data_IF_952866212026
#
_entry.id   IF_952866212026
#
_cell.length_a   1.000
_cell.length_b   1.000
_cell.length_c   1.000
_cell.angle_alpha   90.00
_cell.angle_beta   90.00
_cell.angle_gamma   90.00
#
_symmetry.space_group_name_H-M   'P 1'
#
loop_
_entity.id
_entity.type
_entity.pdbx_description
1 polymer ?
#
# COMPACT_ATOMS: atom_id res chain seq x y z
N UNK A 1 3.44 -28.53 35.37
CA UNK A 1 3.51 -27.91 33.84
C UNK A 1 3.92 -26.53 34.48
N UNK A 2 4.79 -25.87 33.46
CA UNK A 2 5.56 -24.49 33.63
C UNK A 2 7.39 -24.41 34.08
N UNK A 3 7.81 -25.51 33.23
CA UNK A 3 9.24 -24.85 33.60
C UNK A 3 9.96 -25.06 32.12
N UNK A 4 10.02 -24.39 31.17
CA UNK A 4 10.20 -24.37 29.94
C UNK A 4 10.47 -23.23 29.03
N UNK A 5 10.28 -22.26 29.89
CA UNK A 5 10.33 -20.26 29.53
C UNK A 5 11.67 -19.99 30.22
N UNK A 6 12.74 -20.13 30.39
CA UNK A 6 13.72 -18.60 30.30
C UNK A 6 15.25 -19.89 30.52
N UNK A 7 15.61 -19.28 29.31
CA UNK A 7 17.35 -19.27 29.00
C UNK A 7 18.02 -19.94 27.80
N UNK A 8 17.45 -19.25 26.80
CA UNK A 8 18.41 -19.19 25.24
C UNK A 8 18.65 -17.83 25.10
N UNK A 9 18.80 -16.54 25.61
CA UNK A 9 18.77 -15.14 25.18
C UNK A 9 20.26 -14.64 26.08
N UNK A 10 21.64 -15.40 25.74
CA UNK A 10 22.82 -15.22 26.17
C UNK A 10 23.69 -15.16 25.58
N UNK A 11 24.78 -14.03 25.06
CA UNK A 11 25.82 -14.37 23.75
C UNK A 11 25.20 -14.59 22.64
N UNK A 12 25.45 -13.96 21.47
CA UNK A 12 26.56 -12.74 21.51
C UNK A 12 26.50 -11.48 20.45
N UNK A 13 26.81 -10.55 21.18
CA UNK A 13 26.94 -9.30 20.20
C UNK A 13 27.60 -8.31 21.18
N UNK A 14 28.73 -8.70 21.38
CA UNK A 14 29.76 -8.02 21.87
C UNK A 14 30.32 -6.26 21.29
N UNK A 15 29.60 -5.24 22.24
CA UNK A 15 30.33 -4.21 22.00
C UNK A 15 30.11 -3.40 20.46
N UNK A 16 29.41 -2.22 20.39
CA UNK A 16 29.88 -0.89 20.67
C UNK A 16 28.60 0.09 21.56
N UNK A 17 29.43 1.04 21.72
CA UNK A 17 28.49 2.11 22.57
C UNK A 17 28.89 3.54 22.10
N UNK A 18 27.61 4.04 21.89
CA UNK A 18 27.56 5.86 21.57
C UNK A 18 27.12 6.39 20.55
N UNK A 19 25.50 5.92 20.41
CA UNK A 19 25.15 7.69 20.01
C UNK A 19 23.36 7.59 19.96
N UNK A 20 22.63 7.85 20.88
CA UNK A 20 21.16 8.47 21.32
C UNK A 20 20.98 9.61 20.44
N UNK A 21 20.13 10.56 19.86
CA UNK A 21 18.55 10.15 20.43
C UNK A 21 17.48 9.82 19.38
N UNK A 22 16.07 9.98 19.63
CA UNK A 22 15.33 9.68 20.65
C UNK A 22 13.80 9.55 19.83
N UNK A 23 13.66 8.20 20.57
CA UNK A 23 11.62 8.08 20.10
C UNK A 23 10.84 8.52 18.93
N UNK A 24 10.84 7.09 18.30
CA UNK A 24 9.73 6.64 18.83
C UNK A 24 9.36 5.11 18.07
N UNK A 25 9.97 4.33 18.63
CA UNK A 25 9.08 2.60 18.47
C UNK A 25 8.00 1.98 18.99
N UNK A 26 7.17 1.69 18.27
CA UNK A 26 6.44 0.43 18.46
C UNK A 26 5.70 -0.56 17.48
N UNK A 27 6.23 -1.23 16.84
CA UNK A 27 6.15 -2.03 15.68
C UNK A 27 5.12 -3.48 15.88
N UNK A 28 4.64 -3.86 15.07
CA UNK A 28 3.78 -4.80 14.78
C UNK A 28 3.24 -4.95 13.40
N UNK A 29 4.03 -5.07 12.28
CA UNK A 29 4.58 -6.80 11.69
C UNK A 29 3.94 -7.71 11.95
N UNK A 30 2.85 -8.07 11.36
CA UNK A 30 2.64 -9.35 10.61
C UNK A 30 2.99 -9.70 9.26
N UNK A 31 3.35 -10.80 9.25
CA UNK A 31 3.91 -11.50 8.10
C UNK A 31 3.48 -12.13 7.47
N UNK A 32 2.84 -12.45 5.95
CA UNK A 32 2.23 -13.07 4.84
C UNK A 32 3.02 -12.80 3.69
N UNK A 33 3.76 -13.55 2.91
CA UNK A 33 3.02 -13.59 1.45
C UNK A 33 5.19 -13.12 1.02
N UNK A 34 5.73 -13.93 0.91
CA UNK A 34 7.32 -14.00 0.10
C UNK A 34 6.54 -13.95 -1.53
N UNK A 35 6.88 -12.69 -1.93
CA UNK A 35 7.67 -13.10 -3.41
C UNK A 35 8.66 -11.44 -3.73
N UNK A 36 9.93 -11.29 -3.54
CA UNK A 36 10.81 -10.65 -4.10
C UNK A 36 10.91 -10.68 -5.79
N UNK A 37 9.72 -9.74 -6.24
CA UNK A 37 9.40 -9.45 -7.28
C UNK A 37 8.56 -8.23 -7.72
N UNK A 38 9.96 -7.36 -7.60
CA UNK A 38 9.90 -6.03 -8.04
C UNK A 38 10.39 -4.80 -7.84
N UNK A 39 11.75 -4.41 -7.95
CA UNK A 39 12.57 -3.34 -7.52
C UNK A 39 12.43 -2.18 -8.14
N UNK A 40 11.38 -1.90 -8.76
CA UNK A 40 10.37 -0.75 -8.89
C UNK A 40 9.11 -0.72 -7.62
N UNK A 41 9.71 0.38 -6.74
CA UNK A 41 8.48 0.64 -5.82
C UNK A 41 6.87 0.50 -6.45
N UNK A 42 5.93 0.24 -5.69
CA UNK A 42 4.39 0.38 -6.13
C UNK A 42 4.17 1.82 -6.01
N UNK A 43 4.41 2.25 -7.15
CA UNK A 43 3.64 3.83 -7.85
C UNK A 43 2.40 4.16 -7.21
N UNK A 44 1.39 3.66 -7.11
CA UNK A 44 0.31 3.52 -7.00
C UNK A 44 0.22 3.54 -4.97
N UNK A 45 1.11 3.14 -4.45
CA UNK A 45 0.95 2.75 -2.87
C UNK A 45 0.30 4.21 -1.90
N UNK A 46 0.96 5.37 -2.61
CA UNK A 46 0.50 6.68 -1.69
C UNK A 46 -0.98 7.13 -2.32
N UNK A 47 -1.31 6.56 -3.51
CA UNK A 47 -2.60 7.15 -4.35
C UNK A 47 -3.78 5.74 -3.31
N UNK A 48 -3.48 4.63 -3.25
CA UNK A 48 -4.05 3.76 -2.85
C UNK A 48 -4.45 4.20 -0.62
N UNK A 49 -3.83 4.80 -0.32
CA UNK A 49 -3.67 5.13 0.87
C UNK A 49 -4.68 6.62 0.70
N UNK A 50 -4.28 7.37 -0.25
CA UNK A 50 -5.21 8.46 -0.36
C UNK A 50 -6.58 8.13 -0.32
N UNK A 51 -6.69 7.06 -1.53
CA UNK A 51 -8.53 6.45 -1.58
C UNK A 51 -8.95 6.29 -0.54
N UNK A 52 -8.31 5.61 0.66
CA UNK A 52 -9.21 4.57 1.42
C UNK A 52 -9.43 5.85 2.66
N UNK A 53 -8.31 6.97 2.17
CA UNK A 53 -8.89 8.43 3.65
C UNK A 53 -9.59 9.19 3.04
N UNK A 54 -9.86 8.82 1.50
CA UNK A 54 -11.44 9.90 0.20
C UNK A 54 -10.35 11.30 0.10
N UNK A 55 -9.29 11.29 0.00
CA UNK A 55 -8.74 12.44 -0.07
C UNK A 55 -7.81 12.59 -1.98
N UNK A 56 -8.06 11.34 -2.34
CA UNK A 56 -7.69 11.31 -3.55
C UNK A 56 -7.85 11.72 -4.99
N UNK A 57 -7.50 12.85 -5.51
CA UNK A 57 -7.64 13.37 -6.58
C UNK A 57 -6.25 13.51 -7.53
N UNK A 58 -7.22 13.91 -8.95
CA UNK A 58 -6.22 13.95 -9.76
C UNK A 58 -6.65 14.62 -10.87
N UNK A 59 -6.17 15.32 -11.72
CA UNK A 59 -6.13 16.90 -12.69
C UNK A 59 -6.53 15.89 -14.12
N UNK A 60 -7.42 15.97 -14.03
CA UNK A 60 -8.17 15.88 -15.54
C UNK A 60 -9.41 16.42 -16.28
N UNK A 61 -9.45 15.94 -17.64
CA UNK A 61 -10.63 16.59 -18.49
C UNK A 61 -11.97 15.88 -18.25
N UNK A 62 -12.82 16.28 -17.70
CA UNK A 62 -14.10 16.07 -17.37
C UNK A 62 -14.93 16.16 -19.27
N UNK A 63 -14.90 15.42 -19.94
CA UNK A 63 -15.43 15.19 -21.14
C UNK A 63 -16.88 15.15 -21.51
N UNK A 64 -18.01 15.50 -20.35
CA UNK A 64 -19.51 15.51 -20.12
C UNK A 64 -20.08 13.97 -19.71
N UNK A 65 -21.30 13.67 -19.68
CA UNK A 65 -22.29 12.05 -19.68
C UNK A 65 -22.96 12.25 -20.92
N UNK A 66 -23.10 10.78 -21.55
CA UNK A 66 -23.94 10.35 -22.48
C UNK A 66 -24.78 9.85 -22.23
N UNK A 67 -26.09 9.20 -22.37
CA UNK A 67 -27.04 8.25 -22.09
C UNK A 67 -26.38 7.09 -23.22
N UNK A 68 -26.37 5.65 -22.39
CA UNK A 68 -26.45 4.56 -22.92
C UNK A 68 -27.54 3.47 -22.77
N UNK A 69 -27.33 2.32 -23.63
CA UNK A 69 -28.58 1.71 -23.53
C UNK A 69 -28.51 0.45 -22.71
N UNK A 70 -26.99 0.02 -22.42
CA UNK A 70 -26.34 -1.11 -21.22
C UNK A 70 -26.19 0.00 -20.35
N UNK A 71 -26.12 -0.94 -19.12
CA UNK A 71 -25.18 0.13 -17.79
C UNK A 71 -23.86 -0.33 -17.58
N UNK A 72 -23.17 -1.56 -18.23
CA UNK A 72 -22.23 -2.17 -18.09
C UNK A 72 -21.17 -2.46 -18.92
N UNK A 73 -20.38 -2.49 -19.53
CA UNK A 73 -19.10 -2.84 -20.55
C UNK A 73 -18.42 -2.13 -20.82
N UNK A 74 -17.04 -3.22 -21.69
CA UNK A 74 -15.82 -2.71 -21.67
C UNK A 74 -16.54 -1.70 -22.81
N UNK A 75 -16.98 -2.24 -23.79
CA UNK A 75 -17.61 -1.38 -25.39
C UNK A 75 -18.28 -0.34 -24.78
N UNK A 76 -19.47 -0.01 -24.07
CA UNK A 76 -19.87 0.64 -23.94
C UNK A 76 -19.29 2.06 -23.75
N UNK A 77 -18.34 1.87 -22.62
CA UNK A 77 -17.41 2.75 -22.51
C UNK A 77 -16.48 3.71 -23.73
N UNK A 78 -15.91 2.43 -24.21
CA UNK A 78 -14.95 2.99 -25.73
C UNK A 78 -16.20 3.39 -26.50
N UNK A 79 -17.35 3.05 -26.90
CA UNK A 79 -18.12 3.92 -27.48
C UNK A 79 -18.67 5.54 -27.01
N UNK A 80 -18.83 5.22 -25.54
CA UNK A 80 -19.31 6.50 -25.28
C UNK A 80 -18.43 7.57 -25.05
N UNK A 81 -16.74 7.42 -25.39
CA UNK A 81 -16.22 8.16 -25.40
C UNK A 81 -15.88 8.78 -27.08
N UNK A 82 -16.03 7.94 -27.77
CA UNK A 82 -16.02 8.13 -29.19
C UNK A 82 -16.94 9.54 -29.44
N UNK A 83 -18.25 9.22 -29.04
CA UNK A 83 -19.51 10.34 -28.70
C UNK A 83 -19.20 11.91 -28.21
N UNK A 84 -18.24 11.86 -26.95
CA UNK A 84 -17.91 12.80 -26.17
C UNK A 84 -16.79 13.36 -26.82
N UNK A 85 -16.23 13.07 -27.98
CA UNK A 85 -14.69 13.28 -28.25
C UNK A 85 -15.03 14.09 -29.39
#
# INVERSE_FOLDING_TARGET
MDRLRKSIRSSLRKKNKDQVPSSQASSQQESGGGNSATSKGNVWQQDEVAVRDGTCSFQVKYLGCVEVFESRGMQVCEEAVKVLK
#
